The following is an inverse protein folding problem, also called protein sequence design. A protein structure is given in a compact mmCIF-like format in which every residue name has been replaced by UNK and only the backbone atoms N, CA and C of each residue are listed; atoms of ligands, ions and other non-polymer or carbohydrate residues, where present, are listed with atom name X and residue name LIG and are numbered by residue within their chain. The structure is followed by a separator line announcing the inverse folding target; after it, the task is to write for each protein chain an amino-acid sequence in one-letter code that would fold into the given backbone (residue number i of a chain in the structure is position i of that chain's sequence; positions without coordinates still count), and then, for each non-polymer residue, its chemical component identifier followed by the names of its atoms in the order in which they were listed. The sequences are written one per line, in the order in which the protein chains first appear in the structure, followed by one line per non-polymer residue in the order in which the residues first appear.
data_IF_531599152072
#
_entry.id   IF_531599152072
#
_cell.length_a   1.000
_cell.length_b   1.000
_cell.length_c   1.000
_cell.angle_alpha   90.00
_cell.angle_beta   90.00
_cell.angle_gamma   90.00
#
_symmetry.space_group_name_H-M   'P 1'
#
loop_
_entity.id
_entity.type
_entity.pdbx_description
1 polymer ?
#
# COMPACT_ATOMS: atom_id res chain seq x y z
N UNK A 1 -45.26 -33.44 -24.97
CA UNK A 1 -43.71 -32.50 -25.54
C UNK A 1 -44.44 -31.05 -25.64
N UNK A 2 -45.68 -31.33 -26.13
CA UNK A 2 -45.49 -29.74 -26.49
C UNK A 2 -45.32 -28.69 -25.06
N UNK A 3 -45.88 -29.34 -24.13
CA UNK A 3 -45.90 -28.60 -22.38
C UNK A 3 -43.85 -28.51 -22.07
N UNK A 4 -43.33 -29.92 -21.99
CA UNK A 4 -41.73 -29.86 -21.84
C UNK A 4 -41.06 -28.68 -23.15
N UNK A 5 -41.74 -28.58 -24.61
CA UNK A 5 -41.17 -27.72 -25.19
C UNK A 5 -41.20 -26.61 -25.23
N UNK A 6 -42.53 -25.89 -24.23
CA UNK A 6 -42.82 -24.23 -23.67
C UNK A 6 -42.32 -24.14 -23.11
N UNK A 7 -41.93 -25.43 -21.99
CA UNK A 7 -40.80 -24.84 -20.57
C UNK A 7 -39.33 -24.33 -21.34
N UNK A 8 -38.97 -25.21 -22.04
CA UNK A 8 -37.36 -25.20 -22.39
C UNK A 8 -37.68 -24.25 -22.87
N UNK A 9 -38.04 -23.65 -24.09
CA UNK A 9 -38.09 -22.38 -24.58
C UNK A 9 -37.95 -21.29 -23.76
N UNK A 10 -39.29 -21.22 -22.34
CA UNK A 10 -38.94 -19.99 -21.80
C UNK A 10 -37.93 -20.18 -20.64
N UNK A 11 -37.24 -20.88 -20.20
CA UNK A 11 -35.57 -21.27 -19.39
C UNK A 11 -35.32 -20.90 -20.62
N UNK A 12 -34.81 -21.08 -21.95
CA UNK A 12 -33.61 -20.20 -22.87
C UNK A 12 -34.27 -18.77 -22.92
N UNK A 13 -35.15 -18.23 -22.61
CA UNK A 13 -35.38 -16.96 -22.69
C UNK A 13 -35.01 -16.29 -21.57
N UNK A 14 -35.35 -16.70 -20.36
CA UNK A 14 -34.85 -16.01 -19.52
C UNK A 14 -33.37 -15.76 -19.20
N UNK A 15 -33.08 -17.19 -19.67
CA UNK A 15 -31.70 -17.41 -19.73
C UNK A 15 -30.85 -16.35 -20.54
N UNK A 16 -31.30 -15.96 -21.70
CA UNK A 16 -30.85 -14.97 -22.97
C UNK A 16 -31.04 -13.41 -22.24
N UNK A 17 -31.80 -13.32 -21.60
CA UNK A 17 -32.21 -11.91 -21.16
C UNK A 17 -31.34 -11.81 -20.23
N UNK A 18 -31.02 -12.75 -19.11
CA UNK A 18 -30.12 -12.12 -18.28
C UNK A 18 -28.46 -12.22 -18.94
N UNK A 19 -28.15 -12.95 -19.71
CA UNK A 19 -27.28 -12.98 -20.50
C UNK A 19 -26.79 -11.73 -21.00
N UNK A 20 -27.79 -11.13 -21.65
CA UNK A 20 -27.94 -10.32 -22.04
C UNK A 20 -27.46 -9.14 -21.56
N UNK A 21 -28.24 -8.55 -20.01
CA UNK A 21 -28.18 -7.85 -19.57
C UNK A 21 -26.61 -7.96 -18.99
N UNK A 22 -26.23 -9.51 -18.65
CA UNK A 22 -24.76 -8.99 -17.92
C UNK A 22 -23.68 -8.76 -18.98
N UNK A 23 -23.87 -8.94 -20.49
CA UNK A 23 -22.96 -8.75 -21.59
C UNK A 23 -23.40 -7.05 -21.61
N UNK A 24 -24.70 -6.32 -21.51
CA UNK A 24 -24.75 -5.19 -21.84
C UNK A 24 -24.38 -4.32 -20.67
N UNK A 25 -24.40 -4.77 -19.31
CA UNK A 25 -23.28 -3.91 -18.17
C UNK A 25 -22.17 -4.45 -18.55
N UNK A 26 -21.43 -5.37 -18.92
CA UNK A 26 -19.87 -5.87 -18.96
C UNK A 26 -19.42 -4.39 -19.98
N UNK A 27 -20.52 -4.65 -20.77
CA UNK A 27 -19.83 -3.54 -22.54
C UNK A 27 -19.55 -1.81 -21.87
N UNK A 28 -20.73 -1.44 -21.04
CA UNK A 28 -20.91 0.43 -20.59
C UNK A 28 -19.88 0.01 -19.10
N UNK A 29 -19.40 -1.21 -18.74
CA UNK A 29 -18.67 -0.75 -17.68
C UNK A 29 -16.72 -0.93 -17.87
N UNK A 30 -16.63 0.58 -18.15
CA UNK A 30 -14.78 0.54 -18.37
C UNK A 30 -14.55 0.04 -16.78
N UNK A 31 -13.81 -0.86 -16.81
CA UNK A 31 -12.65 -1.12 -16.02
C UNK A 31 -11.85 -0.25 -15.73
N UNK A 32 -11.73 0.35 -14.62
CA UNK A 32 -11.06 1.13 -13.60
C UNK A 32 -9.37 1.06 -14.41
N UNK A 33 -8.71 1.78 -14.60
CA UNK A 33 -7.56 1.83 -14.75
C UNK A 33 -7.30 2.01 -13.54
N UNK A 34 -6.05 0.70 -13.73
CA UNK A 34 -5.49 0.94 -12.01
C UNK A 34 -5.02 2.88 -12.00
N UNK A 35 -5.04 2.96 -10.44
CA UNK A 35 -4.41 4.41 -10.37
C UNK A 35 -2.96 4.45 -10.37
N UNK A 36 -2.66 4.92 -11.02
CA UNK A 36 -1.20 5.59 -11.01
C UNK A 36 -0.19 5.32 -9.96
N UNK A 37 -0.97 5.57 -8.82
CA UNK A 37 -0.54 5.11 -7.67
C UNK A 37 -1.24 4.93 -6.63
N UNK A 38 -1.11 4.05 -5.79
CA UNK A 38 -2.08 3.26 -4.56
C UNK A 38 -1.99 4.51 -3.14
N UNK A 39 -2.81 4.45 -2.67
CA UNK A 39 -3.49 5.14 -1.44
C UNK A 39 -2.14 4.99 -0.32
N UNK A 40 -1.50 6.10 -0.17
CA UNK A 40 -0.27 6.13 0.87
C UNK A 40 1.02 5.47 0.45
N UNK A 41 0.85 5.58 -1.23
CA UNK A 41 2.16 5.24 -2.02
C UNK A 41 3.19 6.05 -1.33
N UNK A 42 3.35 6.84 -0.83
CA UNK A 42 4.30 7.56 -0.57
C UNK A 42 5.23 6.64 0.51
N UNK A 43 4.64 5.76 1.00
CA UNK A 43 5.53 5.19 1.93
C UNK A 43 5.83 4.09 2.29
N UNK A 44 5.27 3.01 0.57
CA UNK A 44 5.45 2.04 0.31
C UNK A 44 5.42 2.41 -1.24
N UNK A 45 7.00 2.66 -2.55
CA UNK A 45 6.51 2.51 -3.98
C UNK A 45 6.71 1.44 -4.44
N UNK A 46 6.66 0.28 -4.05
CA UNK A 46 7.17 -0.90 -4.38
C UNK A 46 5.77 -2.11 -4.97
N UNK A 47 4.84 -1.76 -4.74
CA UNK A 47 3.00 -2.18 -4.48
C UNK A 47 2.41 -1.95 -5.87
N UNK A 48 1.86 -2.91 -6.39
CA UNK A 48 0.78 -2.83 -7.49
C UNK A 48 -0.33 -2.16 -6.52
N UNK A 49 -0.75 -1.43 -7.45
CA UNK A 49 -2.38 -0.81 -7.15
C UNK A 49 -3.50 -1.75 -6.61
N UNK A 50 -3.43 -2.12 -5.17
CA UNK A 50 -4.32 -3.05 -5.13
C UNK A 50 -4.11 -4.40 -6.13
N UNK A 51 -3.53 -5.36 -5.04
CA UNK A 51 -3.45 -6.68 -5.40
C UNK A 51 -5.40 -6.94 -5.45
N UNK A 52 -6.03 -7.55 -6.49
CA UNK A 52 -6.52 -9.17 -6.54
C UNK A 52 -7.42 -9.48 -5.34
N UNK A 53 -8.36 -8.88 -4.91
CA UNK A 53 -9.68 -8.57 -4.27
C UNK A 53 -10.70 -8.09 -4.78
N UNK A 54 -11.56 -9.12 -5.91
CA UNK A 54 -12.61 -8.76 -6.43
C UNK A 54 -13.91 -8.18 -5.44
N UNK A 55 -13.37 -7.57 -4.35
CA UNK A 55 -14.02 -6.54 -3.60
C UNK A 55 -14.27 -5.19 -4.53
N UNK A 56 -16.00 -5.22 -4.61
CA UNK A 56 -17.09 -4.22 -4.85
C UNK A 56 -16.19 -2.82 -5.63
N UNK A 57 -15.99 -2.98 -6.75
CA UNK A 57 -15.46 -2.10 -7.44
C UNK A 57 -16.25 -0.41 -7.68
N UNK A 58 -15.55 0.13 -7.00
CA UNK A 58 -16.30 1.17 -6.59
C UNK A 58 -16.79 1.68 -7.88
N UNK A 59 -18.16 1.91 -8.23
CA UNK A 59 -19.21 2.61 -9.21
C UNK A 59 -18.64 4.17 -9.09
N UNK A 60 -18.36 4.59 -10.01
CA UNK A 60 -17.94 5.48 -10.18
C UNK A 60 -18.43 6.26 -11.66
N UNK A 61 -18.17 7.99 -11.91
CA UNK A 61 -18.97 7.92 -13.38
C UNK A 61 -17.29 8.08 -14.01
N UNK A 62 -17.49 8.70 -15.68
CA UNK A 62 -16.72 8.82 -16.17
C UNK A 62 -15.98 10.16 -15.55
N UNK A 63 -16.74 10.93 -15.66
CA UNK A 63 -16.45 12.44 -15.67
C UNK A 63 -15.50 12.30 -13.97
N UNK A 64 -15.68 12.01 -13.04
CA UNK A 64 -15.23 11.75 -11.68
C UNK A 64 -14.27 10.91 -11.86
N UNK A 65 -13.69 9.44 -12.71
CA UNK A 65 -12.40 9.06 -12.72
C UNK A 65 -11.77 10.42 -13.00
N UNK A 66 -11.84 10.86 -15.02
CA UNK A 66 -11.03 12.14 -15.18
C UNK A 66 -10.84 13.09 -14.24
N UNK A 67 -11.67 13.70 -13.08
CA UNK A 67 -11.36 15.10 -12.24
C UNK A 67 -10.86 13.83 -10.97
N UNK A 68 -10.62 12.88 -10.65
CA UNK A 68 -9.32 12.51 -9.84
C UNK A 68 -7.87 12.47 -10.53
N UNK A 69 -7.82 11.67 -12.06
CA UNK A 69 -6.78 11.69 -12.29
C UNK A 69 -6.32 13.01 -12.90
N UNK A 70 -6.97 13.67 -12.61
CA UNK A 70 -6.47 15.21 -13.18
C UNK A 70 -5.79 15.45 -11.84
N UNK A 71 -6.55 15.16 -10.61
CA UNK A 71 -6.00 16.36 -9.52
C UNK A 71 -4.79 15.15 -8.71
N UNK A 72 -5.30 13.86 -9.24
CA UNK A 72 -3.85 12.95 -9.66
C UNK A 72 -2.23 13.59 -9.50
N UNK A 73 -2.67 14.02 -10.90
CA UNK A 73 -1.63 14.54 -11.97
C UNK A 73 -0.91 15.90 -10.91
N UNK A 74 -1.72 16.70 -10.50
CA UNK A 74 -1.65 18.62 -9.75
C UNK A 74 -0.47 17.54 -8.85
N UNK A 75 -1.34 16.76 -7.94
CA UNK A 75 -0.56 16.58 -6.55
C UNK A 75 0.81 15.63 -6.61
N UNK A 76 1.57 15.03 -8.05
CA UNK A 76 2.45 14.07 -8.24
C UNK A 76 3.87 14.71 -7.58
N UNK A 77 4.11 15.88 -8.43
CA UNK A 77 5.26 17.09 -7.36
C UNK A 77 5.53 16.89 -5.77
N UNK A 78 4.18 17.09 -5.48
CA UNK A 78 4.12 17.05 -4.29
C UNK A 78 4.41 15.56 -3.65
N UNK A 79 4.03 14.49 -3.89
CA UNK A 79 4.23 13.44 -3.56
C UNK A 79 5.94 13.12 -3.96
N UNK A 80 6.22 13.43 -5.11
CA UNK A 80 7.95 12.38 -5.49
C UNK A 80 8.70 13.63 -4.47
N UNK A 81 8.07 14.94 -3.81
CA UNK A 81 9.01 15.61 -3.14
C UNK A 81 9.11 15.04 -1.80
N UNK A 82 7.59 14.64 -1.47
CA UNK A 82 7.83 13.92 0.17
C UNK A 82 8.36 12.87 -0.06
N UNK A 83 8.39 11.70 -1.25
CA UNK A 83 9.18 10.90 -1.17
C UNK A 83 10.65 10.98 -0.78
N UNK A 84 11.05 11.96 -2.09
CA UNK A 84 12.66 12.29 -1.45
C UNK A 84 13.02 13.05 0.07
N UNK A 85 12.23 13.60 0.90
CA UNK A 85 12.68 13.96 2.14
C UNK A 85 12.34 12.24 3.13
N UNK A 86 11.54 11.59 2.71
CA UNK A 86 11.19 9.89 3.24
C UNK A 86 12.77 9.49 3.21
N UNK A 87 12.64 9.19 1.48
CA UNK A 87 14.49 8.86 1.43
C UNK A 87 15.32 9.32 2.04
N UNK A 88 15.60 10.85 2.37
CA UNK A 88 16.82 11.11 2.95
C UNK A 88 16.59 10.46 4.66
N UNK A 89 15.56 11.00 5.35
CA UNK A 89 15.23 10.17 6.91
C UNK A 89 16.04 8.45 6.62
N UNK A 90 15.34 7.94 5.43
CA UNK A 90 15.87 6.26 5.28
C UNK A 90 17.43 6.07 5.21
N UNK A 91 18.17 7.03 4.33
CA UNK A 91 19.11 7.28 4.25
C UNK A 91 20.33 7.37 5.47
N UNK A 92 19.70 8.37 6.02
CA UNK A 92 20.63 9.04 7.37
C UNK A 92 20.04 7.99 8.71
N UNK A 93 19.55 7.00 8.40
CA UNK A 93 19.10 5.82 9.22
C UNK A 93 20.01 4.68 8.84
N UNK A 94 20.13 3.95 7.42
CA UNK A 94 21.29 3.07 6.97
C UNK A 94 22.53 3.63 7.34
N UNK A 95 23.05 4.85 7.31
CA UNK A 95 24.30 5.60 7.22
C UNK A 95 24.73 5.55 8.46
N UNK A 96 24.02 5.41 9.21
CA UNK A 96 23.75 5.42 11.17
C UNK A 96 23.95 3.84 11.43
N UNK A 97 23.58 3.24 11.33
CA UNK A 97 23.07 1.49 11.44
C UNK A 97 24.65 0.74 10.83
N UNK A 98 24.83 1.65 9.53
CA UNK A 98 25.85 0.78 8.79
C UNK A 98 27.25 0.97 9.51
N UNK A 99 27.38 2.45 10.09
CA UNK A 99 28.20 2.68 11.25
C UNK A 99 28.52 1.90 12.89
N UNK A 100 27.44 1.86 13.35
CA UNK A 100 27.55 0.31 14.29
C UNK A 100 27.68 -0.77 13.77
N UNK A 101 27.77 -1.39 12.93
CA UNK A 101 27.83 -2.50 12.62
C UNK A 101 29.18 -2.94 12.25
N UNK A 102 29.87 -4.53 13.03
CA UNK A 102 31.06 -4.66 12.37
C UNK A 102 31.19 -5.22 10.95
N UNK A 103 32.39 -5.55 10.51
CA UNK A 103 32.57 -6.05 8.98
C UNK A 103 31.57 -6.97 8.28
N UNK A 104 31.51 -8.32 9.36
CA UNK A 104 31.24 -9.45 9.07
C UNK A 104 29.30 -9.38 9.01
N UNK A 105 28.97 -8.15 9.93
CA UNK A 105 27.44 -7.50 10.09
C UNK A 105 26.75 -7.25 9.18
N UNK A 106 27.64 -5.93 8.07
CA UNK A 106 27.27 -5.28 7.35
C UNK A 106 27.12 -6.49 6.17
N UNK A 107 27.78 -7.36 6.32
CA UNK A 107 27.61 -8.18 4.91
C UNK A 107 26.00 -9.21 4.81
N UNK A 108 25.54 -8.85 5.82
CA UNK A 108 23.98 -9.29 6.21
C UNK A 108 22.87 -7.96 5.94
N UNK A 109 23.54 -6.96 5.47
CA UNK A 109 22.48 -5.82 5.33
C UNK A 109 21.43 -6.14 4.06
N UNK A 110 22.38 -6.44 2.91
CA UNK A 110 21.37 -7.32 2.10
C UNK A 110 20.29 -8.23 1.95
N UNK A 111 20.49 -8.62 3.01
CA UNK A 111 19.33 -9.43 3.20
C UNK A 111 17.96 -9.12 3.85
N UNK A 112 18.15 -8.04 4.62
CA UNK A 112 17.01 -7.21 5.24
C UNK A 112 16.53 -6.64 4.16
N UNK A 113 14.70 -7.30 4.12
CA UNK A 113 13.92 -6.53 3.01
C UNK A 113 13.81 -4.89 3.23
N UNK A 114 14.14 -4.35 1.80
CA UNK A 114 14.12 -3.15 1.63
C UNK A 114 12.52 -2.67 2.32
N UNK A 115 12.14 -1.43 3.22
CA UNK A 115 10.88 -1.13 3.69
C UNK A 115 9.73 -1.15 2.67
N UNK A 116 8.84 -2.00 2.39
CA UNK A 116 7.91 -1.91 1.88
C UNK A 116 8.00 -3.44 1.12
N UNK A 117 8.95 -4.46 1.06
CA UNK A 117 9.27 -5.71 0.53
C UNK A 117 8.59 -6.49 0.83
N UNK A 118 8.97 -6.58 2.44
CA UNK A 118 8.09 -8.02 3.41
C UNK A 118 7.16 -6.92 4.65
N UNK A 119 5.82 -7.13 4.38
CA UNK A 119 5.33 -6.82 5.31
C UNK A 119 5.75 -6.76 6.68
N UNK A 120 5.27 -5.87 7.51
CA UNK A 120 5.08 -6.44 9.00
C UNK A 120 4.13 -7.40 9.48
N UNK A 121 4.35 -8.69 9.18
CA UNK A 121 3.41 -9.90 8.99
C UNK A 121 3.71 -10.35 7.80
N UNK A 122 4.78 -11.22 7.14
CA UNK A 122 4.51 -12.51 6.68
C UNK A 122 3.98 -12.97 7.73
N UNK A 123 2.44 -13.39 8.07
CA UNK A 123 2.25 -14.42 9.09
C UNK A 123 2.68 -15.33 8.64
N UNK A 124 2.66 -16.47 10.00
CA UNK A 124 3.48 -17.68 9.94
C UNK A 124 3.09 -18.35 8.14
N UNK A 125 3.82 -19.04 7.78
CA UNK A 125 3.45 -19.84 6.32
C UNK A 125 2.29 -20.18 6.33
N UNK A 126 1.29 -19.33 5.71
CA UNK A 126 0.24 -20.41 5.38
C UNK A 126 -1.38 -19.14 6.29
N UNK A 127 -0.56 -17.99 6.81
CA UNK A 127 -1.71 -17.17 7.48
C UNK A 127 -1.96 -15.81 6.91
N UNK A 128 -2.36 -15.69 5.55
CA UNK A 128 -2.86 -14.51 5.16
C UNK A 128 -2.11 -12.89 5.18
N UNK A 129 -2.21 -11.76 4.73
CA UNK A 129 -1.17 -10.64 4.56
C UNK A 129 -1.51 -10.46 6.64
N UNK A 130 -0.16 -10.00 7.31
CA UNK A 130 -0.26 -9.60 8.63
C UNK A 130 -0.96 -7.69 8.53
N UNK A 131 -1.04 -7.88 9.85
CA UNK A 131 -2.18 -6.95 10.50
C UNK A 131 -1.33 -5.67 9.76
N UNK A 132 -0.61 -5.35 9.37
CA UNK A 132 -0.63 -4.04 8.79
C UNK A 132 -0.25 -4.10 6.74
N UNK A 133 -0.62 -4.97 5.85
CA UNK A 133 -0.55 -5.30 4.69
C UNK A 133 -1.38 -4.31 3.81
N UNK A 134 -1.03 -3.22 3.30
CA UNK A 134 -1.63 -2.59 2.35
C UNK A 134 -1.23 -1.36 2.41
N UNK A 135 -1.36 -0.14 2.41
CA UNK A 135 -1.36 1.06 2.59
C UNK A 135 -1.17 1.50 2.98
N UNK A 136 -1.28 1.33 4.92
CA UNK A 136 -0.38 1.57 6.21
C UNK A 136 0.92 1.26 6.27
N UNK A 137 1.48 0.08 5.41
CA UNK A 137 2.96 -0.60 5.99
C UNK A 137 3.50 0.46 5.77
N UNK A 138 4.28 1.13 5.02
CA UNK A 138 5.32 2.03 4.84
C UNK A 138 5.18 3.04 6.25
N UNK A 139 3.96 3.38 6.89
CA UNK A 139 3.79 3.87 7.46
C UNK A 139 4.30 3.42 9.49
N UNK A 140 3.69 2.04 8.71
CA UNK A 140 4.13 0.90 10.42
C UNK A 140 5.94 1.07 10.16
N UNK A 141 6.47 0.95 9.55
CA UNK A 141 8.08 1.04 9.39
C UNK A 141 8.63 2.61 10.33
N UNK A 142 8.13 3.33 9.66
CA UNK A 142 8.54 4.55 10.31
C UNK A 142 8.10 4.58 12.06
N UNK A 143 6.82 4.12 12.44
CA UNK A 143 6.38 4.11 13.47
C UNK A 143 6.40 3.18 14.83
N UNK A 144 6.63 1.89 14.51
CA UNK A 144 6.44 0.81 15.22
C UNK A 144 7.67 0.39 15.89
N UNK A 145 8.64 0.24 16.71
CA UNK A 145 9.44 0.28 16.95
C UNK A 145 9.89 -1.39 17.08
N UNK A 146 9.12 -1.76 18.09
CA UNK A 146 9.16 -3.01 18.54
C UNK A 146 9.80 -4.29 17.61
N UNK A 147 8.97 -4.01 16.37
CA UNK A 147 8.64 -5.67 15.78
C UNK A 147 10.23 -4.82 14.52
N UNK A 148 10.56 -4.22 14.33
CA UNK A 148 11.55 -3.90 13.44
C UNK A 148 12.60 -3.61 14.47
N UNK A 149 13.34 -3.57 15.85
CA UNK A 149 14.14 -3.96 16.79
C UNK A 149 14.15 -5.45 16.52
N UNK A 150 13.00 -5.78 16.69
CA UNK A 150 13.58 -7.53 17.10
C UNK A 150 13.77 -8.29 15.92
N UNK A 151 13.37 -7.90 14.54
CA UNK A 151 13.75 -8.16 13.17
C UNK A 151 15.24 -8.22 12.93
N UNK A 152 15.99 -6.64 13.16
CA UNK A 152 16.73 -6.51 12.57
C UNK A 152 17.91 -7.10 13.86
N UNK A 153 17.47 -7.01 15.10
CA UNK A 153 18.43 -7.95 16.20
C UNK A 153 18.71 -9.27 15.95
N UNK A 154 17.97 -9.70 15.52
CA UNK A 154 17.56 -11.33 14.85
C UNK A 154 18.46 -11.83 13.43
N UNK A 155 18.31 -11.15 12.95
CA UNK A 155 19.04 -10.83 11.39
C UNK A 155 20.34 -10.64 11.17
N UNK A 156 20.68 -9.57 11.80
CA UNK A 156 22.16 -8.83 12.15
C UNK A 156 22.81 -9.44 13.37
N UNK A 157 21.92 -10.65 13.96
CA UNK A 157 22.77 -10.88 15.47
C UNK A 157 23.29 -9.99 16.17
N UNK A 158 22.83 -8.77 16.16
CA UNK A 158 23.20 -7.72 17.39
C UNK A 158 23.42 -7.67 18.76
N UNK A 159 25.02 -7.65 19.29
CA UNK A 159 24.71 -7.47 20.51
C UNK A 159 23.80 -6.49 21.40
N UNK A 160 23.81 -6.95 22.69
CA UNK A 160 22.99 -6.07 23.78
C UNK A 160 23.13 -4.49 23.54
N UNK A 161 24.47 -4.33 23.40
CA UNK A 161 24.88 -2.53 23.60
C UNK A 161 24.42 -2.00 22.62
N UNK A 162 24.94 -2.95 20.78
CA UNK A 162 24.20 -3.01 19.74
C UNK A 162 22.63 -2.12 19.57
N UNK A 163 21.99 -3.42 20.56
CA UNK A 163 20.51 -2.88 20.10
C UNK A 163 19.40 -2.05 20.60
N UNK A 164 20.67 -1.77 22.04
CA UNK A 164 20.31 -0.04 22.42
C UNK A 164 20.37 0.60 21.88
N UNK A 165 21.58 0.85 21.13
CA UNK A 165 21.62 1.96 20.00
C UNK A 165 20.72 1.94 19.01
N UNK A 166 20.48 0.68 18.25
CA UNK A 166 19.07 0.69 17.48
C UNK A 166 17.95 0.90 17.37
N UNK A 167 17.83 0.64 18.94
CA UNK A 167 16.56 1.44 19.46
C UNK A 167 16.53 3.29 19.49
N UNK A 168 17.49 3.32 19.96
CA UNK A 168 17.82 4.97 19.38
C UNK A 168 17.36 5.31 18.24
N UNK A 169 18.41 5.24 17.02
CA UNK A 169 18.28 5.16 16.09
C UNK A 169 16.92 5.19 15.46
N UNK A 170 15.87 3.96 15.98
CA UNK A 170 14.32 3.82 15.69
C UNK A 170 13.33 4.76 16.00
N UNK A 171 14.01 5.79 17.31
CA UNK A 171 13.16 6.36 17.78
C UNK A 171 13.69 7.47 17.26
N UNK A 172 15.18 8.36 17.15
CA UNK A 172 15.11 9.54 16.20
C UNK A 172 14.66 9.53 14.89
N UNK A 173 14.12 8.03 13.93
CA UNK A 173 13.85 8.04 12.45
C UNK A 173 12.45 8.29 12.57
N UNK A 174 11.95 7.79 13.94
CA UNK A 174 10.44 8.07 13.95
C UNK A 174 10.05 9.57 14.45
N UNK A 175 11.02 10.11 15.14
CA UNK A 175 10.66 11.53 15.27
C UNK A 175 10.83 12.92 14.17
N UNK A 176 12.01 12.24 13.26
CA UNK A 176 12.18 12.97 12.05
C UNK A 176 10.81 12.78 11.21
N UNK A 177 10.37 11.39 11.38
CA UNK A 177 9.11 11.32 10.30
C UNK A 177 7.96 12.13 11.05
N UNK A 178 7.33 11.75 12.50
CA UNK A 178 6.57 12.79 12.84
C UNK A 178 6.86 14.21 12.33
N UNK A 179 7.73 14.78 12.61
CA UNK A 179 7.85 16.19 12.30
C UNK A 179 7.84 16.89 10.98
N UNK A 180 8.30 15.44 9.74
CA UNK A 180 8.05 15.93 8.51
C UNK A 180 6.70 15.73 8.15
N UNK A 181 5.56 14.82 8.73
CA UNK A 181 4.26 15.06 8.96
C UNK A 181 3.58 16.33 9.32
N UNK A 182 4.19 16.77 10.46
CA UNK A 182 3.39 17.46 11.31
C UNK A 182 3.77 19.26 10.18
N UNK A 183 4.54 19.01 9.85
CA UNK A 183 5.45 20.19 8.88
C UNK A 183 4.70 20.30 7.22
N UNK A 184 4.78 19.38 6.72
CA UNK A 184 3.85 18.72 5.59
C UNK A 184 2.88 17.60 5.62
N UNK A 185 2.01 17.67 5.22
CA UNK A 185 1.16 16.49 5.72
C UNK A 185 0.99 15.56 4.51
N UNK A 186 0.53 14.23 4.43
CA UNK A 186 0.87 13.66 3.64
C UNK A 186 0.20 13.88 1.77
N UNK A 187 0.86 14.13 0.97
CA UNK A 187 -0.10 15.03 -0.59
C UNK A 187 -1.42 13.93 -0.62
N UNK A 188 -1.23 12.43 -0.46
CA UNK A 188 -2.54 11.36 -0.91
C UNK A 188 -3.44 11.88 -0.07
N UNK A 189 -3.64 12.60 1.38
CA UNK A 189 -4.97 12.58 2.16
C UNK A 189 -5.89 13.52 1.68
N UNK A 190 -5.50 14.48 0.28
CA UNK A 190 -6.07 15.00 -0.16
C UNK A 190 -6.97 14.69 -0.89
N UNK A 191 -6.22 13.51 -1.44
CA UNK A 191 -7.58 12.80 -2.46
C UNK A 191 -8.64 12.03 -1.92
N UNK A 192 -8.24 11.15 -0.51
CA UNK A 192 -9.02 10.60 0.39
C UNK A 192 -10.60 11.85 0.46
N UNK A 193 -10.35 12.79 0.38
CA UNK A 193 -11.23 13.85 0.31
C UNK A 193 -12.28 13.73 -1.11
N UNK A 194 -11.62 13.23 -2.09
CA UNK A 194 -12.83 13.38 -3.28
C UNK A 194 -13.36 12.14 -3.89
N UNK A 195 -12.50 11.40 -3.19
CA UNK A 195 -13.14 9.70 -3.20
C UNK A 195 -14.16 9.45 -2.22
N UNK A 196 -14.13 10.35 -0.88
CA UNK A 196 -15.10 9.91 0.21
C UNK A 196 -15.40 11.55 0.79
N UNK A 197 -16.37 12.60 0.04
CA UNK A 197 -16.71 13.74 0.48
C UNK A 197 -17.39 12.91 2.04
N UNK A 198 -17.41 13.87 2.87
CA UNK A 198 -18.41 13.75 3.88
C UNK A 198 -19.64 13.92 3.85
N UNK A 199 -20.76 13.05 4.26
CA UNK A 199 -22.34 13.53 4.20
C UNK A 199 -22.37 15.33 4.56
N UNK A 200 -22.90 15.07 3.53
CA UNK A 200 -24.02 16.66 3.13
C UNK A 200 -24.78 16.67 3.99
#
# INVERSE_FOLDING_TARGET
MKDTLRIFLLTLAVFAIGFGTGIWTQRRHHPMPPPPFGALEEFSPHRPPWGGREGKRFQMSEEKIAAIKAEMEKIRPEVEAFQTKLKAIDTDFRTKLEAMLTPEQRKLLPTLPEPGQRGFGHGPEGRGPGPFAGPLEGLAIFTIIKPALDHMSEELKLTAAQQVTLKTLLLERRQKFLDLVDAVPPPSLKLGRLMFPPPQ
#
